data_IF_741417358069
#
_entry.id   IF_741417358069
#
_cell.length_a   1.000
_cell.length_b   1.000
_cell.length_c   1.000
_cell.angle_alpha   90.00
_cell.angle_beta   90.00
_cell.angle_gamma   90.00
#
_symmetry.space_group_name_H-M   'P 1'
#
loop_
_entity.id
_entity.type
_entity.pdbx_description
1 polymer ?
#
# COMPACT_ATOMS: atom_id res chain seq x y z
N UNK A 1 -46.95 -3.12 2.13
CA UNK A 1 -46.02 -3.81 1.31
C UNK A 1 -45.29 -2.39 0.38
N UNK A 2 -44.07 -1.76 0.44
CA UNK A 2 -42.80 -3.23 0.43
C UNK A 2 -41.89 -2.62 -0.76
N UNK A 3 -40.94 -1.13 -0.46
CA UNK A 3 -40.21 -0.71 -1.04
C UNK A 3 -39.21 -0.23 -0.21
N UNK A 4 -37.78 -0.87 0.31
CA UNK A 4 -37.22 -0.70 0.76
C UNK A 4 -35.91 -1.54 0.58
N UNK A 5 -34.77 -1.35 0.05
CA UNK A 5 -33.60 -2.63 0.22
C UNK A 5 -33.01 -3.04 -0.91
N UNK A 6 -32.78 -1.78 -2.06
CA UNK A 6 -31.85 -2.19 -3.25
C UNK A 6 -30.61 -1.61 -3.02
N UNK A 7 -29.92 -1.30 -2.32
CA UNK A 7 -28.79 -0.57 -1.97
C UNK A 7 -27.36 -1.27 -0.88
N UNK A 8 -27.58 -2.62 -1.62
CA UNK A 8 -26.44 -3.72 -0.38
C UNK A 8 -26.89 -5.03 -1.24
N UNK A 9 -25.01 -4.34 -2.19
CA UNK A 9 -24.14 -5.13 -2.92
C UNK A 9 -23.21 -5.10 -3.69
N UNK A 10 -22.58 -3.92 -3.00
CA UNK A 10 -21.33 -3.01 -3.17
C UNK A 10 -20.73 -4.52 -2.76
N UNK A 11 -19.73 -5.05 -3.08
CA UNK A 11 -19.16 -6.36 -2.50
C UNK A 11 -18.02 -5.81 -1.56
N UNK A 12 -18.00 -5.49 -0.61
CA UNK A 12 -16.59 -4.63 0.03
C UNK A 12 -15.99 -5.69 0.20
N UNK A 13 -15.49 -6.97 -0.52
CA UNK A 13 -14.05 -7.91 -0.37
C UNK A 13 -13.49 -7.14 -1.76
N UNK A 14 -14.30 -6.78 -2.81
CA UNK A 14 -14.22 -6.43 -4.20
C UNK A 14 -13.42 -5.10 -4.30
N UNK A 15 -13.73 -4.06 -3.32
CA UNK A 15 -13.23 -2.63 -2.94
C UNK A 15 -12.02 -2.75 -2.39
N UNK A 16 -11.52 -3.94 -1.21
CA UNK A 16 -11.00 -4.57 -0.55
C UNK A 16 -9.49 -4.86 -1.60
N UNK A 17 -10.30 -5.92 -2.83
CA UNK A 17 -9.23 -6.60 -3.33
C UNK A 17 -8.49 -5.56 -4.82
N UNK A 18 -9.60 -4.70 -4.40
CA UNK A 18 -8.97 -3.88 -6.06
C UNK A 18 -8.14 -2.09 -5.24
N UNK A 19 -8.19 -2.30 -3.98
CA UNK A 19 -7.08 -1.43 -3.14
C UNK A 19 -5.84 -1.82 -3.14
N UNK A 20 -5.93 -3.00 -2.91
CA UNK A 20 -4.48 -4.16 -2.48
C UNK A 20 -3.80 -3.86 -4.17
N UNK A 21 -4.40 -4.12 -5.32
CA UNK A 21 -3.91 -4.62 -6.82
C UNK A 21 -3.64 -3.10 -7.26
N UNK A 22 -4.69 -1.81 -6.60
CA UNK A 22 -4.18 -0.59 -7.13
C UNK A 22 -2.41 -0.03 -6.45
N UNK A 23 -2.55 -0.48 -5.04
CA UNK A 23 -1.39 -0.61 -4.29
C UNK A 23 0.07 -1.09 -4.79
N UNK A 24 -0.56 -2.71 -5.20
CA UNK A 24 0.63 -3.12 -5.70
C UNK A 24 1.19 -2.74 -7.62
N UNK A 25 0.66 -2.28 -8.07
CA UNK A 25 0.64 -2.19 -9.36
C UNK A 25 1.41 -0.68 -9.27
N UNK A 26 0.70 -0.06 -7.94
CA UNK A 26 1.54 1.67 -7.90
C UNK A 26 3.23 1.36 -7.57
N UNK A 27 3.80 0.61 -6.67
CA UNK A 27 4.95 0.31 -6.55
C UNK A 27 5.67 -0.07 -7.47
N UNK A 28 5.25 -0.99 -8.05
CA UNK A 28 6.07 -1.26 -9.38
C UNK A 28 6.06 -0.14 -10.49
N UNK A 29 5.46 1.03 -10.08
CA UNK A 29 5.80 1.89 -11.28
C UNK A 29 6.60 2.80 -11.22
N UNK A 30 7.56 2.96 -12.76
CA UNK A 30 8.73 3.60 -12.92
C UNK A 30 9.21 4.91 -12.39
N UNK A 31 7.85 5.52 -12.37
CA UNK A 31 7.90 7.20 -11.86
C UNK A 31 8.06 7.26 -10.38
N UNK A 32 8.77 8.41 -9.63
CA UNK A 32 9.30 8.45 -8.65
C UNK A 32 9.02 9.62 -7.76
N UNK A 33 8.36 10.67 -8.02
CA UNK A 33 8.07 12.01 -7.12
C UNK A 33 7.71 11.87 -5.80
N UNK A 34 7.14 10.98 -5.62
CA UNK A 34 6.08 10.72 -4.48
C UNK A 34 6.27 8.98 -3.72
N UNK A 35 7.37 8.21 -3.52
CA UNK A 35 7.32 7.15 -3.35
C UNK A 35 7.15 6.97 -1.57
N UNK A 36 7.24 7.93 -1.21
CA UNK A 36 6.11 7.85 0.15
C UNK A 36 5.15 7.81 0.27
N UNK A 37 4.23 8.40 -0.81
CA UNK A 37 2.56 8.67 -0.76
C UNK A 37 2.14 6.77 -1.13
N UNK A 38 2.90 6.24 -1.92
CA UNK A 38 2.55 5.33 -2.02
C UNK A 38 2.38 4.07 -0.26
N UNK A 39 3.71 4.75 0.53
CA UNK A 39 3.08 4.05 1.49
C UNK A 39 2.05 4.36 2.66
N UNK A 40 1.69 5.88 2.28
CA UNK A 40 0.88 6.58 3.19
C UNK A 40 -0.59 5.38 2.52
N UNK A 41 -1.03 5.21 1.41
CA UNK A 41 -1.71 4.44 0.71
C UNK A 41 -1.78 3.04 1.45
N UNK A 42 -0.27 1.88 1.48
CA UNK A 42 -0.40 0.87 1.55
C UNK A 42 -1.30 0.82 3.58
N UNK A 43 -0.77 1.80 4.05
CA UNK A 43 -0.93 1.53 5.66
C UNK A 43 -2.10 1.66 5.66
N UNK A 44 -3.66 2.18 4.96
CA UNK A 44 -4.94 2.26 4.78
C UNK A 44 -5.23 0.66 4.42
N UNK A 45 -4.52 0.14 3.76
CA UNK A 45 -4.91 -1.32 3.65
C UNK A 45 -4.13 -2.16 3.90
N UNK A 46 -2.86 -2.40 4.55
CA UNK A 46 -1.75 -3.23 4.71
C UNK A 46 -2.59 -4.56 5.67
N UNK A 47 -3.60 -3.96 6.05
CA UNK A 47 -4.75 -5.36 6.93
C UNK A 47 -5.71 -5.89 6.08
N UNK A 48 -5.91 -5.29 5.11
CA UNK A 48 -6.58 -5.91 3.80
C UNK A 48 -6.14 -7.15 2.52
N UNK A 49 -5.40 -7.81 3.46
CA UNK A 49 -3.91 -8.78 2.93
C UNK A 49 -3.07 -7.77 2.14
N UNK A 50 -2.30 -7.27 2.16
CA UNK A 50 -1.63 -6.48 1.17
C UNK A 50 -0.45 -6.84 1.55
N UNK A 51 -0.27 -7.08 3.06
CA UNK A 51 1.13 -7.58 3.64
C UNK A 51 1.74 -8.45 3.18
N UNK A 52 1.27 -9.93 3.08
CA UNK A 52 1.78 -10.73 1.83
C UNK A 52 2.38 -10.33 0.99
N UNK A 53 1.63 -9.99 -0.17
CA UNK A 53 2.12 -9.11 -1.55
C UNK A 53 3.43 -8.24 -1.61
N UNK A 54 3.36 -7.27 -0.66
CA UNK A 54 4.22 -6.38 -0.47
C UNK A 54 5.40 -7.17 0.31
N UNK A 55 5.48 -8.06 1.16
CA UNK A 55 6.79 -9.17 1.93
C UNK A 55 7.46 -9.52 0.32
N UNK A 56 6.56 -10.54 -0.62
CA UNK A 56 6.63 -10.83 -1.88
C UNK A 56 7.64 -10.51 -2.93
N UNK A 57 6.98 -8.79 -2.73
CA UNK A 57 8.31 -7.97 -3.61
C UNK A 57 9.40 -7.39 -3.08
N UNK A 58 9.67 -8.16 -1.97
CA UNK A 58 10.98 -7.58 -1.22
C UNK A 58 12.11 -9.07 -2.07
N UNK A 59 11.62 -9.06 -2.99
CA UNK A 59 12.60 -10.25 -3.35
C UNK A 59 12.52 -9.99 -5.34
N UNK A 60 12.06 -8.84 -5.68
CA UNK A 60 11.87 -8.65 -7.14
C UNK A 60 13.05 -8.20 -7.50
N UNK A 61 13.11 -8.11 -9.06
CA UNK A 61 15.10 -8.22 -9.60
C UNK A 61 14.62 -6.38 -9.80
N UNK A 62 13.50 -5.53 -9.46
CA UNK A 62 14.18 -4.17 -9.83
C UNK A 62 13.78 -3.98 -8.26
N UNK A 63 15.31 -3.30 -8.17
CA UNK A 63 16.01 -2.87 -7.00
C UNK A 63 15.00 -1.68 -6.15
N UNK A 64 14.62 -0.59 -7.18
CA UNK A 64 13.48 0.02 -6.31
C UNK A 64 11.82 -0.55 -5.85
N UNK A 65 11.18 -1.45 -6.59
CA UNK A 65 10.34 -1.98 -6.44
C UNK A 65 10.79 -3.11 -5.00
N UNK A 66 11.84 -3.04 -4.86
CA UNK A 66 12.20 -3.98 -3.64
C UNK A 66 12.73 -2.77 -2.36
N UNK A 67 12.97 -1.74 -2.67
CA UNK A 67 13.24 -0.89 -1.81
C UNK A 67 11.34 0.11 -1.01
N UNK A 68 10.68 0.69 -2.42
CA UNK A 68 9.89 1.01 -1.88
C UNK A 68 8.55 -0.39 -0.84
N UNK A 69 8.75 -1.47 -1.44
CA UNK A 69 8.21 -2.97 -0.95
C UNK A 69 8.54 -2.60 0.75
N UNK A 70 10.26 -2.41 1.32
CA UNK A 70 10.70 -2.68 2.07
C UNK A 70 10.14 -1.75 3.48
N UNK A 71 10.69 -0.25 2.75
CA UNK A 71 9.62 0.61 3.43
C UNK A 71 7.90 0.47 3.58
N UNK A 72 7.83 0.34 3.16
CA UNK A 72 6.33 -0.21 3.23
C UNK A 72 5.61 -0.70 4.41
N UNK A 73 6.43 -1.73 4.64
CA UNK A 73 6.90 -2.71 5.71
C UNK A 73 7.06 -2.15 6.67
N UNK A 74 8.27 -1.41 7.24
CA UNK A 74 8.73 -0.64 7.89
C UNK A 74 7.91 0.44 8.59
N UNK A 75 7.16 1.22 7.96
CA UNK A 75 6.25 2.31 8.51
C UNK A 75 4.89 1.29 8.52
N UNK A 76 4.47 0.54 8.12
CA UNK A 76 3.15 -0.06 8.51
C UNK A 76 3.59 -1.02 10.03
N UNK A 77 5.29 -1.26 10.38
CA UNK A 77 4.93 -1.66 11.62
C UNK A 77 4.83 -0.49 12.82
N UNK A 78 4.52 0.19 12.26
CA UNK A 78 4.55 1.96 13.59
C UNK A 78 3.62 2.50 12.69
N UNK A 79 2.05 2.11 12.99
CA UNK A 79 1.20 3.44 12.23
C UNK A 79 1.16 4.73 12.85
N UNK A 80 1.44 4.92 14.15
CA UNK A 80 1.30 5.80 14.42
C UNK A 80 2.94 7.33 13.74
N UNK A 81 3.30 6.41 13.30
CA UNK A 81 4.71 7.42 12.47
C UNK A 81 4.12 8.08 11.12
N UNK A 82 4.52 9.21 11.28
CA UNK A 82 3.91 10.15 10.31
C UNK A 82 4.74 10.06 8.79
N UNK A 83 4.55 9.52 8.16
CA UNK A 83 5.05 8.90 6.57
C UNK A 83 5.25 10.48 5.88
N UNK A 84 6.25 11.07 5.57
CA UNK A 84 6.72 12.67 5.10
C UNK A 84 8.47 12.15 3.89
N UNK A 85 8.17 13.24 2.77
CA UNK A 85 9.17 13.25 1.81
C UNK A 85 10.53 12.71 2.85
N UNK A 86 10.65 13.48 3.59
CA UNK A 86 11.25 13.81 5.08
C UNK A 86 11.72 12.38 5.59
N UNK A 87 10.54 11.58 6.03
CA UNK A 87 10.79 9.83 6.40
C UNK A 87 11.44 9.36 5.22
N UNK A 88 11.18 9.10 4.43
CA UNK A 88 11.75 7.88 3.13
C UNK A 88 13.28 8.92 3.03
N UNK A 89 13.58 9.67 3.00
CA UNK A 89 15.05 10.29 2.43
C UNK A 89 15.71 10.03 3.65
N UNK A 90 14.69 10.30 5.12
CA UNK A 90 16.08 9.65 6.22
C UNK A 90 15.96 8.46 6.23
N UNK A 91 15.00 7.22 5.93
CA UNK A 91 15.32 6.22 5.71
C UNK A 91 16.08 5.53 4.71
N UNK A 92 16.41 6.05 3.45
CA UNK A 92 17.14 5.52 2.54
C UNK A 92 18.84 6.22 3.00
N UNK A 93 18.61 6.64 4.00
CA UNK A 93 20.17 7.03 4.50
C UNK A 93 20.55 6.04 5.78
N UNK A 94 19.95 5.51 5.95
CA UNK A 94 20.24 4.15 7.28
C UNK A 94 20.64 3.01 6.80
#
# INVERSE_FOLDING_TARGET
MGTSWMFGLIDQDDAGTDAVELVLTALRRPYRCKDWAYALLARHVIDLGLREPVTALTGDDDPLVVLRARFVLDVSADPGRTITRRTWTRWLER
#
